data_IF_569429510100
#
_entry.id   IF_569429510100
#
_cell.length_a   1.000
_cell.length_b   1.000
_cell.length_c   1.000
_cell.angle_alpha   90.00
_cell.angle_beta   90.00
_cell.angle_gamma   90.00
#
_symmetry.space_group_name_H-M   'P 1'
#
loop_
_entity.id
_entity.type
_entity.pdbx_description
1 polymer ?
#
# COMPACT_ATOMS: atom_id res chain seq x y z
N UNK A 1 -10.71 21.33 -2.78
CA UNK A 1 -11.86 19.76 -2.88
C UNK A 1 -10.51 18.79 -2.50
N UNK A 2 -9.33 18.62 -2.74
CA UNK A 2 -8.80 17.40 -2.59
C UNK A 2 -8.09 17.58 -0.98
N UNK A 3 -8.04 18.94 -0.72
CA UNK A 3 -7.70 19.02 0.95
C UNK A 3 -8.85 18.69 1.75
N UNK A 4 -10.14 18.45 1.31
CA UNK A 4 -11.18 18.07 2.35
C UNK A 4 -12.17 16.94 1.96
N UNK A 5 -11.72 16.07 0.91
CA UNK A 5 -12.01 14.58 0.46
C UNK A 5 -10.61 14.18 -0.82
N UNK A 6 -9.93 13.43 -0.05
CA UNK A 6 -8.76 12.82 -0.95
C UNK A 6 -9.14 12.05 -2.25
N UNK A 7 -10.58 11.49 -2.20
CA UNK A 7 -10.77 11.18 -3.40
C UNK A 7 -11.11 12.17 -4.99
N UNK A 8 -11.26 13.72 -3.99
CA UNK A 8 -11.56 14.29 -5.70
C UNK A 8 -9.96 14.14 -6.16
N UNK A 9 -8.62 13.93 -6.06
CA UNK A 9 -7.81 13.77 -6.75
C UNK A 9 -8.10 13.04 -8.11
N UNK A 10 -8.64 12.22 -7.98
CA UNK A 10 -9.31 11.19 -8.87
C UNK A 10 -9.94 12.32 -10.68
N UNK A 11 -10.63 13.28 -10.34
CA UNK A 11 -11.03 13.59 -10.76
C UNK A 11 -10.24 15.74 -11.18
N UNK A 12 -8.54 15.46 -10.85
CA UNK A 12 -7.79 16.22 -11.15
C UNK A 12 -6.72 15.32 -12.17
N UNK A 13 -6.86 16.22 -13.37
CA UNK A 13 -6.19 15.70 -15.00
C UNK A 13 -4.29 15.53 -14.40
N UNK A 14 -4.09 14.02 -14.56
CA UNK A 14 -2.50 14.12 -14.09
C UNK A 14 -1.29 14.75 -14.31
N UNK A 15 -1.76 15.93 -15.20
CA UNK A 15 -0.90 17.00 -15.76
C UNK A 15 -1.11 18.17 -14.28
N UNK A 16 -2.18 18.41 -13.68
CA UNK A 16 -2.22 19.34 -13.03
C UNK A 16 -2.29 18.82 -11.19
N UNK A 17 -1.88 17.02 -11.23
CA UNK A 17 -1.35 16.77 -9.90
C UNK A 17 0.21 17.67 -9.16
N UNK A 18 0.25 18.30 -8.04
CA UNK A 18 1.18 18.62 -7.77
C UNK A 18 1.44 17.13 -6.30
N UNK A 19 3.10 17.33 -5.79
CA UNK A 19 3.50 16.24 -5.03
C UNK A 19 2.53 16.53 -3.66
N UNK A 20 2.36 17.95 -3.00
CA UNK A 20 1.88 18.27 -1.79
C UNK A 20 0.24 17.63 -2.02
N UNK A 21 -0.92 18.14 -3.27
CA UNK A 21 -1.97 17.46 -3.45
C UNK A 21 -1.72 15.91 -3.28
N UNK A 22 -0.98 15.54 -3.82
CA UNK A 22 -1.32 13.79 -3.90
C UNK A 22 -0.98 13.34 -2.27
N UNK A 23 -0.06 13.59 -1.47
CA UNK A 23 0.23 13.81 -0.35
C UNK A 23 -0.80 13.68 0.70
N UNK A 24 -1.59 15.25 0.49
CA UNK A 24 -2.43 15.21 1.18
C UNK A 24 -3.90 14.39 1.08
N UNK A 25 -3.85 14.32 -0.42
CA UNK A 25 -4.98 13.00 -0.51
C UNK A 25 -5.07 11.62 0.38
N UNK A 26 -3.85 11.34 0.33
CA UNK A 26 -3.15 9.91 0.31
C UNK A 26 -3.08 10.13 2.13
N UNK A 27 -3.10 10.87 2.69
CA UNK A 27 -2.84 10.95 4.17
C UNK A 27 -4.52 11.28 4.40
N UNK A 28 -5.66 11.28 3.89
CA UNK A 28 -6.91 11.54 4.11
C UNK A 28 -7.18 9.86 3.67
N UNK A 29 -6.88 8.94 2.96
CA UNK A 29 -7.15 7.92 2.12
C UNK A 29 -5.91 7.23 1.73
N UNK A 30 -5.22 6.15 2.14
CA UNK A 30 -4.61 5.33 1.41
C UNK A 30 -4.71 4.77 -0.06
N UNK A 31 -5.54 4.34 -0.37
CA UNK A 31 -5.94 3.76 -1.72
C UNK A 31 -5.79 5.11 -3.07
N UNK A 32 -5.93 6.44 -2.58
CA UNK A 32 -6.04 7.07 -3.27
C UNK A 32 -4.40 7.30 -4.08
N UNK A 33 -3.50 6.32 -3.15
CA UNK A 33 -2.30 6.08 -3.90
C UNK A 33 -2.32 5.75 -5.70
N UNK A 34 -3.28 4.54 -5.64
CA UNK A 34 -3.42 4.24 -7.05
C UNK A 34 -3.85 5.59 -7.97
N UNK A 35 -4.43 6.45 -7.56
CA UNK A 35 -4.48 7.98 -8.71
C UNK A 35 -3.37 8.70 -8.64
N UNK A 36 -1.86 8.05 -7.85
CA UNK A 36 -0.94 9.34 -7.71
C UNK A 36 -0.44 9.04 -8.95
N UNK A 37 0.36 9.69 -10.11
CA UNK A 37 1.51 9.09 -11.15
C UNK A 37 2.38 8.84 -10.32
N UNK A 38 2.74 7.60 -11.43
CA UNK A 38 4.53 6.94 -10.45
C UNK A 38 5.38 7.65 -10.12
N UNK A 39 5.55 9.45 -10.75
CA UNK A 39 6.85 9.86 -10.69
C UNK A 39 6.66 10.52 -9.55
N UNK A 40 5.21 10.68 -8.69
CA UNK A 40 4.90 11.51 -8.07
C UNK A 40 4.71 10.87 -6.47
N UNK A 41 5.02 9.21 -6.56
CA UNK A 41 4.73 8.28 -5.57
C UNK A 41 6.15 8.52 -4.64
N UNK A 42 6.33 9.07 -3.70
CA UNK A 42 7.84 9.26 -3.25
C UNK A 42 7.52 7.78 -1.94
N UNK A 43 8.58 7.64 -1.07
CA UNK A 43 8.63 6.20 -0.27
C UNK A 43 8.03 6.87 0.93
N UNK A 44 8.00 8.21 1.30
CA UNK A 44 7.14 8.49 2.80
C UNK A 44 5.47 8.55 2.06
N UNK A 45 5.40 8.82 1.06
CA UNK A 45 3.77 8.61 0.75
C UNK A 45 3.31 7.22 0.81
N UNK A 46 3.93 6.22 -0.01
CA UNK A 46 3.87 4.75 -0.27
C UNK A 46 3.73 4.35 1.22
N UNK A 47 4.54 4.78 2.18
CA UNK A 47 4.39 4.07 3.41
C UNK A 47 2.86 4.50 4.11
N UNK A 48 3.08 5.67 4.05
CA UNK A 48 1.67 6.95 4.60
C UNK A 48 0.50 5.78 3.98
N UNK A 49 0.20 6.09 2.32
CA UNK A 49 -0.54 5.00 2.26
C UNK A 49 -0.91 3.44 2.49
N UNK A 50 0.05 2.76 2.90
CA UNK A 50 -0.14 1.80 3.53
C UNK A 50 -0.13 1.43 4.97
N UNK A 51 0.20 2.07 5.87
CA UNK A 51 -0.49 2.64 6.69
C UNK A 51 -2.26 2.82 7.16
N UNK A 52 -1.95 3.42 6.39
CA UNK A 52 -3.94 3.88 5.88
C UNK A 52 -5.06 3.08 5.71
N UNK A 53 -4.37 2.15 4.50
CA UNK A 53 -4.80 0.74 4.17
C UNK A 53 -3.78 -0.08 3.37
N UNK A 54 -3.95 -1.22 4.10
CA UNK A 54 -2.96 -2.35 3.90
C UNK A 54 -2.92 -2.73 2.18
N UNK A 55 -3.89 -2.78 1.65
CA UNK A 55 -3.78 -2.95 -0.02
C UNK A 55 -3.48 -1.79 -0.71
N UNK A 56 -3.03 -0.30 -0.08
CA UNK A 56 -2.18 0.14 -1.15
C UNK A 56 -0.93 -0.07 -1.56
N UNK A 57 -0.21 -1.44 -0.98
CA UNK A 57 0.62 -1.83 -1.12
C UNK A 57 0.52 -2.43 -2.74
N UNK A 58 -0.62 -2.68 -3.31
CA UNK A 58 -0.49 -2.65 -4.85
C UNK A 58 -0.32 -1.50 -5.91
N UNK A 59 -0.30 -0.50 -5.28
CA UNK A 59 -0.21 0.93 -6.09
C UNK A 59 1.20 0.91 -5.78
N UNK A 60 1.92 1.02 -4.61
CA UNK A 60 3.43 0.77 -4.24
C UNK A 60 4.44 0.30 -5.58
N UNK A 61 5.53 1.51 -6.34
CA UNK A 61 6.42 0.76 -7.18
C UNK A 61 7.12 -0.03 -6.46
N UNK A 62 7.61 -1.64 -7.28
CA UNK A 62 8.13 -2.43 -6.66
C UNK A 62 9.79 -1.73 -5.89
N UNK A 63 10.46 -0.91 -6.85
CA UNK A 63 12.13 -0.48 -6.30
C UNK A 63 11.54 0.10 -4.43
N UNK A 64 10.36 0.42 -4.50
CA UNK A 64 9.99 1.39 -3.27
C UNK A 64 9.99 0.44 -1.99
N UNK A 65 9.16 -0.96 -2.33
CA UNK A 65 9.27 -1.60 -1.33
C UNK A 65 9.91 -2.00 -0.33
N UNK A 66 10.05 -2.07 0.79
CA UNK A 66 10.60 -2.55 2.06
C UNK A 66 10.20 -4.18 3.02
N UNK A 67 10.90 -4.58 3.56
CA UNK A 67 10.22 -6.06 4.22
C UNK A 67 9.01 -5.00 5.19
N UNK A 68 9.35 -3.83 5.79
CA UNK A 68 8.83 -3.25 7.11
C UNK A 68 8.08 -2.95 6.27
N UNK A 69 7.56 -2.32 5.56
CA UNK A 69 6.14 -1.78 4.18
C UNK A 69 5.28 -2.91 4.32
N UNK A 70 5.94 -4.09 3.78
CA UNK A 70 4.89 -5.06 3.41
C UNK A 70 4.68 -5.53 4.47
N UNK A 71 5.54 -5.80 5.74
CA UNK A 71 4.55 -6.14 7.15
C UNK A 71 3.71 -5.33 7.56
N UNK A 72 4.16 -4.23 7.47
CA UNK A 72 3.06 -2.84 8.21
C UNK A 72 1.55 -2.91 7.17
N UNK A 73 1.92 -3.28 6.03
CA UNK A 73 0.52 -4.53 4.90
C UNK A 73 -0.21 -4.93 5.63
N UNK A 74 0.31 -6.29 5.66
CA UNK A 74 -0.25 -7.51 6.05
C UNK A 74 -0.58 -7.32 7.08
N UNK A 75 -0.37 -6.30 8.09
CA UNK A 75 -0.49 -6.32 9.23
C UNK A 75 -2.23 -5.05 9.66
N UNK A 76 -2.50 -4.57 8.03
CA UNK A 76 -3.30 -3.73 8.04
C UNK A 76 -4.28 -4.61 7.47
N UNK A 77 -3.98 -5.70 6.31
CA UNK A 77 -4.93 -6.14 5.98
C UNK A 77 -4.13 -7.31 5.23
N UNK A 78 -4.41 -8.72 5.53
CA UNK A 78 -4.11 -9.90 5.09
C UNK A 78 -4.40 -10.29 3.56
N UNK A 79 -5.07 -9.82 2.95
CA UNK A 79 -5.14 -9.85 1.40
C UNK A 79 -3.33 -9.23 0.72
N UNK A 80 -3.07 -8.12 1.38
CA UNK A 80 -1.77 -7.42 0.76
C UNK A 80 -0.42 -8.34 1.06
N UNK A 81 -0.91 -9.60 1.26
CA UNK A 81 0.50 -10.48 1.37
C UNK A 81 0.45 -10.77 -0.10
N UNK A 82 -0.51 -10.91 -0.99
CA UNK A 82 -0.47 -11.50 -2.07
C UNK A 82 0.51 -10.14 -3.16
N UNK A 83 0.49 -8.97 -2.61
CA UNK A 83 1.46 -7.83 -3.24
C UNK A 83 2.36 -7.67 -2.71
N UNK A 84 2.56 -8.82 -1.87
CA UNK A 84 4.39 -8.51 -1.33
C UNK A 84 5.40 -9.56 -2.16
N UNK A 85 6.19 -8.61 -3.10
CA UNK A 85 6.84 -9.30 -3.95
C UNK A 85 7.97 -11.16 -3.35
N UNK A 86 8.40 -11.83 -3.82
CA UNK A 86 8.37 -12.96 -3.19
C UNK A 86 9.83 -13.17 -2.81
N UNK A 87 10.88 -12.37 -2.73
CA UNK A 87 11.77 -12.03 -2.40
C UNK A 87 11.74 -11.05 -0.86
N UNK A 88 10.74 -10.31 -0.82
CA UNK A 88 10.64 -9.54 0.20
C UNK A 88 9.26 -10.52 1.25
N UNK A 89 9.08 -11.77 0.88
CA UNK A 89 8.03 -12.14 1.90
C UNK A 89 9.07 -12.67 3.20
N UNK A 90 8.39 -12.87 4.31
CA UNK A 90 8.81 -13.34 5.68
C UNK A 90 8.59 -14.34 6.30
N UNK A 91 8.83 -15.52 6.90
CA UNK A 91 7.91 -16.19 7.62
C UNK A 91 6.80 -15.40 9.04
N UNK A 92 7.16 -13.81 9.06
CA UNK A 92 6.20 -13.56 10.07
C UNK A 92 5.12 -12.94 8.97
N UNK A 93 5.58 -12.18 7.99
CA UNK A 93 4.06 -11.73 7.29
C UNK A 93 3.61 -13.15 7.37
N UNK A 94 3.44 -14.36 6.75
CA UNK A 94 2.81 -15.26 7.03
C UNK A 94 2.07 -16.25 7.64
N UNK A 95 2.71 -15.71 9.11
CA UNK A 95 2.03 -15.57 10.26
C UNK A 95 1.03 -15.18 10.66
N UNK A 96 1.08 -13.65 10.45
CA UNK A 96 0.75 -12.51 10.75
C UNK A 96 -0.83 -12.42 10.01
N UNK A 97 -0.83 -13.14 8.61
CA UNK A 97 -1.65 -13.27 7.49
C UNK A 97 -2.88 -14.13 7.84
N UNK A 98 -1.92 -15.22 8.41
CA UNK A 98 -2.90 -16.59 9.05
C UNK A 98 -3.76 -16.31 10.43
N UNK A 99 -3.25 -15.78 11.02
CA UNK A 99 -3.27 -15.03 12.38
C UNK A 99 -4.43 -13.93 12.16
N UNK A 100 -4.56 -12.95 11.36
CA UNK A 100 -5.68 -12.77 11.08
C UNK A 100 -7.05 -13.46 10.27
N UNK A 101 -6.30 -13.83 9.35
CA UNK A 101 -7.86 -14.84 8.30
C UNK A 101 -6.82 -16.26 8.32
N UNK A 102 -7.86 -17.18 8.41
CA UNK A 102 -7.21 -18.63 8.31
C UNK A 102 -7.01 -18.41 6.71
N UNK A 103 -7.93 -18.77 6.27
CA UNK A 103 -8.40 -18.56 4.60
C UNK A 103 -6.99 -17.99 3.73
N UNK A 104 -6.04 -17.46 4.90
CA UNK A 104 -4.34 -16.79 4.12
C UNK A 104 -3.56 -17.89 4.14
N UNK A 105 -3.94 -19.17 4.82
CA UNK A 105 -2.87 -20.38 4.46
C UNK A 105 -2.64 -20.74 2.70
N UNK A 106 -4.08 -20.01 2.16
CA UNK A 106 -3.36 -20.42 0.62
C UNK A 106 -2.15 -19.67 0.02
N UNK A 107 -1.52 -18.64 1.28
CA UNK A 107 -1.15 -17.64 0.47
C UNK A 107 0.51 -18.08 1.16
N UNK A 108 0.66 -19.20 1.94
CA UNK A 108 1.61 -19.40 2.55
C UNK A 108 2.61 -21.02 1.53
N UNK A 109 3.80 -21.26 1.97
CA UNK A 109 4.56 -21.75 1.38
C UNK A 109 4.80 -23.05 2.03
N UNK A 110 4.60 -24.45 1.56
CA UNK A 110 4.39 -26.00 2.24
C UNK A 110 5.71 -25.44 3.20
N UNK A 111 6.69 -25.23 3.11
CA UNK A 111 7.92 -24.96 3.78
C UNK A 111 8.03 -23.66 4.12
N UNK A 112 7.96 -23.44 5.19
CA UNK A 112 8.48 -21.81 6.29
C UNK A 112 9.23 -21.49 6.69
#
# INVERSE_FOLDING_TARGET
>A
AVRQDGRALQHVPESHRTPEMCLEAVRKRGYVLGHVPAPLRTAEMCLEAVRKSGMALAFVPVPIRTKEMCLDAVRHDTFALRYVPKALRTPEMHLEAVRQDGMALQYVPEAL
#
